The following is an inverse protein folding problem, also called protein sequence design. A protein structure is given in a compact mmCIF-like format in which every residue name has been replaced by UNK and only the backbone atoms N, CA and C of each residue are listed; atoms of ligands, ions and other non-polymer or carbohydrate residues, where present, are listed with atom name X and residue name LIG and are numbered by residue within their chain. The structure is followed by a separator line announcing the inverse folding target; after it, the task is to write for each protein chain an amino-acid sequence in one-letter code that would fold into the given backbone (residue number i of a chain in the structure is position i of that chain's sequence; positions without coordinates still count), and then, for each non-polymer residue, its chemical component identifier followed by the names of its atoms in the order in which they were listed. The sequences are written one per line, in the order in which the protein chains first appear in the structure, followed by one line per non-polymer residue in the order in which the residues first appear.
data_IF_145243217719
#
_entry.id   IF_145243217719
#
_cell.length_a   1.000
_cell.length_b   1.000
_cell.length_c   1.000
_cell.angle_alpha   90.00
_cell.angle_beta   90.00
_cell.angle_gamma   90.00
#
_symmetry.space_group_name_H-M   'P 1'
#
loop_
_entity.id
_entity.type
_entity.pdbx_description
1 polymer ?
#
# COMPACT_ATOMS: atom_id res chain seq x y z
N UNK A 1 -13.31 -11.48 6.99
CA UNK A 1 -11.97 -11.18 5.64
C UNK A 1 -13.02 -10.43 4.96
N UNK A 2 -12.65 -9.07 4.49
CA UNK A 2 -13.02 -8.16 3.71
C UNK A 2 -11.57 -7.27 3.16
N UNK A 3 -11.61 -6.41 1.96
CA UNK A 3 -10.30 -5.44 2.03
C UNK A 3 -11.01 -4.42 2.97
N UNK A 4 -9.62 -3.97 4.01
CA UNK A 4 -9.81 -3.09 4.72
C UNK A 4 -9.32 -1.80 4.62
N UNK A 5 -8.91 -1.33 3.21
CA UNK A 5 -8.59 -0.43 3.07
C UNK A 5 -8.53 -0.45 1.60
N UNK A 6 -8.47 0.63 0.75
CA UNK A 6 -7.79 0.36 -0.85
C UNK A 6 -6.93 2.22 -1.12
N UNK A 7 -5.79 1.94 -0.77
CA UNK A 7 -4.82 3.36 -1.32
C UNK A 7 -4.58 3.45 -2.45
N UNK A 8 -4.60 4.42 -2.97
CA UNK A 8 -4.14 4.98 -4.33
C UNK A 8 -2.63 5.22 -3.89
N UNK A 9 -1.78 5.03 -4.84
CA UNK A 9 -0.24 5.06 -4.88
C UNK A 9 0.40 6.02 -5.98
N UNK A 10 1.01 7.32 -5.36
CA UNK A 10 1.49 8.18 -6.33
C UNK A 10 2.66 8.32 -6.29
N UNK A 11 3.72 8.38 -7.50
CA UNK A 11 4.56 8.60 -7.18
C UNK A 11 5.40 9.84 -7.81
N UNK A 12 6.48 10.48 -7.32
CA UNK A 12 7.58 11.74 -7.04
C UNK A 12 8.78 11.30 -7.10
N UNK A 13 9.80 12.17 -7.24
CA UNK A 13 11.04 12.18 -6.89
C UNK A 13 11.24 12.47 -5.35
N UNK A 14 10.57 12.96 -4.72
CA UNK A 14 10.70 13.33 -3.14
C UNK A 14 9.44 12.89 -2.19
N UNK A 15 9.13 12.19 -1.91
CA UNK A 15 8.49 11.04 -0.84
C UNK A 15 7.87 12.42 0.10
N UNK A 16 8.60 13.13 0.45
CA UNK A 16 8.36 14.34 1.19
C UNK A 16 7.59 15.35 1.13
N UNK A 17 7.48 16.04 -0.13
CA UNK A 17 7.25 17.24 -0.89
C UNK A 17 5.82 17.51 -0.93
N UNK A 18 5.24 16.28 -0.34
CA UNK A 18 3.75 16.57 -0.35
C UNK A 18 2.90 17.68 1.00
N UNK A 19 4.19 17.60 1.77
CA UNK A 19 3.55 18.05 2.97
C UNK A 19 2.52 19.04 3.62
N UNK A 20 3.01 20.42 2.66
CA UNK A 20 2.31 21.42 2.10
C UNK A 20 1.08 21.19 2.00
N UNK A 21 0.48 20.65 0.82
CA UNK A 21 -0.82 20.39 0.41
C UNK A 21 -1.55 19.35 1.12
N UNK A 22 -0.99 18.11 1.52
CA UNK A 22 -1.74 17.16 2.21
C UNK A 22 -1.92 17.59 3.92
N UNK A 23 -1.23 17.84 4.53
CA UNK A 23 -1.40 18.41 5.66
C UNK A 23 -2.26 19.44 6.30
N UNK A 24 -1.45 20.75 5.08
CA UNK A 24 -2.08 22.31 5.59
C UNK A 24 -3.41 22.65 4.72
N UNK A 25 -3.28 21.79 3.89
CA UNK A 25 -4.50 21.99 3.23
C UNK A 25 -5.49 21.29 3.10
N UNK A 26 -5.35 20.46 3.27
CA UNK A 26 -6.48 19.02 3.26
C UNK A 26 -6.49 18.48 4.17
N UNK A 27 -5.75 19.02 5.78
CA UNK A 27 -5.87 18.51 7.13
C UNK A 27 -5.45 17.12 7.25
N UNK A 28 -4.94 16.48 6.16
CA UNK A 28 -4.71 14.87 6.55
C UNK A 28 -3.07 14.86 7.11
N UNK A 29 -2.98 14.02 8.45
CA UNK A 29 -1.95 13.83 9.57
C UNK A 29 -1.14 12.55 8.35
N UNK A 30 0.27 13.26 8.86
CA UNK A 30 1.56 11.84 8.27
C UNK A 30 1.34 10.75 8.97
N UNK A 31 0.87 10.11 8.36
CA UNK A 31 0.85 8.56 8.95
C UNK A 31 1.82 7.70 9.17
N UNK A 32 2.93 7.61 8.22
CA UNK A 32 4.36 7.24 8.55
C UNK A 32 4.74 7.96 7.43
N UNK A 33 6.00 8.03 7.35
CA UNK A 33 6.98 8.72 6.63
C UNK A 33 8.72 7.57 6.88
N UNK A 34 8.58 6.96 5.73
CA UNK A 34 10.26 6.40 5.10
C UNK A 34 10.93 7.11 3.97
N UNK A 35 12.23 6.98 4.26
CA UNK A 35 13.01 7.27 3.03
C UNK A 35 12.16 7.16 1.53
N UNK A 36 11.76 6.02 1.14
CA UNK A 36 10.92 5.72 0.21
C UNK A 36 9.77 6.04 -0.07
N UNK A 37 8.93 6.05 1.10
CA UNK A 37 7.18 6.32 1.19
C UNK A 37 6.89 7.46 1.91
N UNK A 38 5.38 8.15 1.98
CA UNK A 38 5.10 8.85 3.08
C UNK A 38 3.21 8.77 2.97
N UNK A 39 2.78 8.03 3.83
CA UNK A 39 1.43 8.11 3.83
C UNK A 39 0.78 8.91 4.44
N UNK A 40 -0.37 9.85 3.83
CA UNK A 40 -1.15 10.70 4.42
C UNK A 40 -2.23 10.21 4.59
N UNK A 41 -3.39 10.57 5.93
CA UNK A 41 -4.53 9.89 6.14
C UNK A 41 -5.74 10.89 6.66
N UNK A 42 -6.87 10.64 7.08
CA UNK A 42 -7.23 11.42 7.23
C UNK A 42 -7.76 10.92 8.60
N UNK A 43 -7.58 11.81 10.10
CA UNK A 43 -7.64 11.55 11.30
C UNK A 43 -9.30 10.73 11.66
N UNK A 44 -9.94 11.74 11.20
CA UNK A 44 -11.67 11.39 11.04
C UNK A 44 -12.09 10.47 10.50
N UNK A 45 -11.65 10.29 9.40
CA UNK A 45 -11.99 9.58 8.21
C UNK A 45 -10.47 8.09 7.44
N UNK A 46 -10.56 7.29 8.54
CA UNK A 46 -9.19 6.42 8.19
C UNK A 46 -9.10 6.01 6.75
N UNK A 47 -9.92 5.81 5.50
CA UNK A 47 -9.91 5.43 4.60
C UNK A 47 -9.85 6.23 3.63
N UNK A 48 -9.86 7.67 4.00
CA UNK A 48 -9.50 8.54 3.57
C UNK A 48 -7.79 8.70 3.54
N UNK A 49 -6.86 8.39 2.39
CA UNK A 49 -5.85 8.33 2.56
C UNK A 49 -4.89 8.11 1.84
N UNK A 50 -3.60 8.46 1.06
CA UNK A 50 -3.01 8.29 -0.20
C UNK A 50 -1.59 8.29 0.17
N UNK A 51 -0.74 7.34 -0.58
CA UNK A 51 0.87 6.69 -0.37
C UNK A 51 1.25 7.38 -0.79
N UNK A 52 2.52 8.56 -1.03
CA UNK A 52 3.50 8.97 -1.76
C UNK A 52 4.83 8.43 -1.89
N UNK A 53 5.09 8.15 -2.86
CA UNK A 53 6.48 6.84 -3.06
C UNK A 53 7.44 7.72 -4.26
N UNK A 54 8.60 7.22 -3.65
CA UNK A 54 9.79 7.81 -5.10
C UNK A 54 9.80 6.46 -5.98
N UNK A 55 9.84 5.17 -5.18
CA UNK A 55 10.03 3.89 -5.73
C UNK A 55 9.75 2.88 -4.40
N UNK A 56 9.35 1.68 -5.00
CA UNK A 56 9.27 0.61 -3.97
C UNK A 56 10.35 -0.27 -4.01
N UNK A 57 11.51 -0.54 -2.97
CA UNK A 57 11.84 -1.69 -2.70
C UNK A 57 11.65 -2.75 -3.64
N UNK A 58 11.00 -3.34 -3.99
CA UNK A 58 10.83 -4.38 -5.02
C UNK A 58 11.09 -3.78 -6.57
N UNK A 59 11.20 -2.72 -6.74
CA UNK A 59 11.88 -2.27 -7.82
C UNK A 59 10.06 -2.44 -9.24
N UNK A 60 9.64 -2.87 -8.33
CA UNK A 60 8.11 -2.70 -8.97
C UNK A 60 7.14 -1.57 -9.04
N UNK A 61 6.22 -1.04 -9.38
CA UNK A 61 5.06 0.21 -9.53
C UNK A 61 3.47 -0.11 -8.90
N UNK A 62 3.52 -0.87 -8.06
CA UNK A 62 2.33 -0.91 -7.79
C UNK A 62 1.19 0.54 -7.74
N UNK A 63 0.12 0.24 -8.71
CA UNK A 63 -0.72 1.41 -8.44
C UNK A 63 -1.67 1.90 -7.11
N UNK A 64 -1.53 1.06 -6.98
CA UNK A 64 -2.71 0.93 -5.33
C UNK A 64 -1.97 -0.43 -4.35
N UNK A 65 -2.51 0.38 -3.32
CA UNK A 65 -2.01 -0.72 -2.22
C UNK A 65 -3.91 -1.11 -1.24
N UNK A 66 -3.61 -2.21 -1.03
CA UNK A 66 -5.13 -3.07 -0.39
C UNK A 66 -4.68 -3.52 1.02
N UNK A 67 -5.05 -2.84 2.00
CA UNK A 67 -4.89 -3.45 3.24
C UNK A 67 -6.00 -4.39 3.76
N UNK A 68 -5.51 -5.58 4.03
CA UNK A 68 -6.51 -7.35 4.14
C UNK A 68 -6.24 -7.30 5.64
N UNK A 69 -6.97 -8.12 5.86
CA UNK A 69 -6.77 -9.08 7.95
C UNK A 69 -6.23 -10.48 7.54
N UNK A 70 -6.00 -10.96 6.44
CA UNK A 70 -5.43 -12.13 6.24
C UNK A 70 -4.52 -12.19 4.57
N UNK A 71 -3.33 -11.98 4.84
CA UNK A 71 -2.50 -11.78 3.45
C UNK A 71 -2.45 -12.98 2.86
N UNK A 72 -2.06 -13.80 3.63
CA UNK A 72 -1.33 -15.62 3.28
C UNK A 72 -3.19 -16.36 2.57
N UNK A 73 -4.10 -16.11 3.20
CA UNK A 73 -5.64 -16.16 2.57
C UNK A 73 -6.01 -15.86 1.19
N UNK A 74 -5.47 -14.11 1.00
CA UNK A 74 -5.92 -13.95 -0.23
C UNK A 74 -4.86 -14.05 -1.38
N UNK A 75 -3.64 -14.21 -0.89
CA UNK A 75 -2.41 -14.91 -1.38
C UNK A 75 -2.71 -16.39 -1.99
N UNK A 76 -3.24 -17.08 -1.02
CA UNK A 76 -4.12 -18.41 -1.75
C UNK A 76 -5.06 -18.59 -2.97
N UNK A 77 -6.26 -17.07 -2.75
CA UNK A 77 -6.94 -17.52 -3.81
C UNK A 77 -6.70 -16.97 -4.77
N UNK A 78 -5.18 -15.84 -4.79
CA UNK A 78 -5.30 -15.32 -6.09
C UNK A 78 -4.16 -16.65 -6.84
N UNK A 79 -3.57 -17.53 -6.13
CA UNK A 79 -2.74 -18.50 -6.97
C UNK A 79 -3.65 -19.54 -7.51
N UNK A 80 -5.18 -19.26 -6.74
CA UNK A 80 -5.99 -20.67 -7.26
C UNK A 80 -6.98 -19.99 -8.38
N UNK A 81 -7.03 -18.52 -8.19
CA UNK A 81 -7.52 -17.92 -9.23
C UNK A 81 -6.78 -18.00 -10.33
N UNK A 82 -5.96 -18.06 -10.40
CA UNK A 82 -4.41 -18.12 -11.71
C UNK A 82 -4.29 -16.88 -11.78
N UNK A 83 -4.04 -15.70 -10.77
CA UNK A 83 -3.56 -14.07 -11.32
C UNK A 83 -1.77 -14.24 -11.22
N UNK A 84 -1.22 -13.69 -11.22
CA UNK A 84 0.24 -13.60 -11.79
C UNK A 84 0.90 -13.19 -9.96
N UNK A 85 1.28 -13.62 -9.91
CA UNK A 85 1.57 -13.26 -8.69
C UNK A 85 3.16 -12.49 -9.24
N UNK A 86 3.48 -11.19 -9.34
CA UNK A 86 4.59 -10.55 -10.05
C UNK A 86 6.00 -10.16 -8.62
N UNK A 87 5.01 -10.33 -7.40
CA UNK A 87 6.27 -10.17 -6.50
C UNK A 87 5.75 -11.23 -5.35
N UNK A 88 6.89 -12.22 -5.04
CA UNK A 88 6.62 -13.81 -4.03
C UNK A 88 5.75 -12.61 -2.51
N UNK A 89 4.81 -13.44 -1.61
CA UNK A 89 4.48 -13.40 -0.36
C UNK A 89 5.38 -12.95 0.62
N UNK A 90 5.77 -12.35 1.58
CA UNK A 90 7.16 -12.36 2.50
C UNK A 90 6.90 -11.45 3.49
N UNK A 91 7.34 -11.51 4.35
CA UNK A 91 7.79 -10.18 5.58
C UNK A 91 8.99 -9.26 4.88
N UNK A 92 8.32 -7.64 5.03
CA UNK A 92 9.24 -6.91 4.96
C UNK A 92 10.11 -6.33 6.45
N UNK A 93 11.11 -5.86 6.21
CA UNK A 93 11.47 -5.42 7.69
C UNK A 93 11.05 -3.72 7.56
N UNK A 94 9.91 -3.35 7.10
CA UNK A 94 9.27 -1.94 7.72
C UNK A 94 7.98 -2.72 8.52
N UNK A 95 7.75 -3.87 9.07
CA UNK A 95 6.70 -4.61 9.69
C UNK A 95 5.63 -4.64 9.44
N UNK A 96 5.57 -5.59 7.26
CA UNK A 96 4.38 -6.01 6.64
C UNK A 96 4.39 -6.95 6.41
N UNK A 97 3.80 -7.75 6.30
CA UNK A 97 3.59 -8.85 5.25
C UNK A 97 2.41 -8.90 3.95
N UNK A 98 2.96 -8.46 2.65
CA UNK A 98 2.79 -8.23 1.35
C UNK A 98 3.11 -9.47 0.34
N UNK A 99 2.58 -9.38 -0.98
CA UNK A 99 2.37 -9.83 -2.26
C UNK A 99 1.97 -9.05 -3.09
N UNK A 100 2.59 -9.03 -4.49
CA UNK A 100 2.02 -7.80 -5.64
C UNK A 100 1.56 -8.99 -6.43
N UNK A 101 0.11 -8.70 -6.82
CA UNK A 101 -0.27 -9.56 -8.48
C UNK A 101 -0.95 -8.19 -9.43
N UNK A 102 -1.01 -9.22 -10.41
CA UNK A 102 -1.37 -8.26 -11.44
C UNK A 102 -3.25 -8.41 -11.58
N UNK A 103 -3.89 -7.72 -11.70
CA UNK A 103 -5.01 -7.46 -11.63
C UNK A 103 -5.45 -7.29 -13.09
N UNK A 104 -6.89 -8.03 -13.66
CA UNK A 104 -7.25 -7.71 -14.74
C UNK A 104 -7.43 -6.83 -15.51
N UNK A 105 -6.86 -5.81 -15.22
CA UNK A 105 -6.91 -4.36 -16.36
C UNK A 105 -5.46 -4.06 -16.50
N UNK A 106 -4.81 -4.71 -16.01
CA UNK A 106 -3.01 -5.14 -16.71
C UNK A 106 -2.53 -4.59 -15.51
N UNK A 107 -2.74 -3.56 -14.30
CA UNK A 107 -2.13 -2.97 -13.22
C UNK A 107 -1.27 -3.57 -12.16
N UNK A 108 -1.01 -3.25 -11.66
CA UNK A 108 0.10 -4.29 -9.96
C UNK A 108 -0.81 -3.50 -8.72
N UNK A 109 -1.31 -4.37 -7.77
CA UNK A 109 -2.09 -4.35 -7.23
C UNK A 109 -0.84 -4.68 -5.83
N UNK A 110 -0.61 -3.93 -4.32
CA UNK A 110 -0.11 -4.12 -3.64
C UNK A 110 -0.46 -4.78 -2.45
N UNK A 111 -1.07 -5.92 -1.93
CA UNK A 111 -1.93 -6.59 -1.01
C UNK A 111 -0.85 -6.86 0.15
N UNK A 112 -1.30 -6.06 1.38
CA UNK A 112 -0.76 -6.09 2.78
C UNK A 112 -1.44 -5.95 3.68
N UNK A 113 -0.92 -6.13 4.82
CA UNK A 113 -1.34 -6.61 6.16
C UNK A 113 -0.23 -5.74 6.81
N UNK A 114 -0.93 -5.25 8.40
CA UNK A 114 0.22 -5.05 9.11
C UNK A 114 0.81 -5.99 10.00
N UNK A 115 1.99 -5.92 10.52
CA UNK A 115 2.06 -7.10 11.24
C UNK A 115 1.76 -6.73 13.04
N UNK A 116 1.52 -5.41 12.99
CA UNK A 116 1.69 -4.68 14.67
C UNK A 116 0.71 -4.32 14.74
N UNK A 117 -1.25 -4.66 13.87
CA UNK A 117 -2.43 -4.64 14.74
C UNK A 117 -2.89 -5.60 15.38
N UNK A 118 -2.71 -5.90 16.76
CA UNK A 118 -3.01 -6.06 17.73
C UNK A 118 -3.84 -5.45 18.19
#
# INVERSE_FOLDING_TARGET
MAAARIVPNRYTGDPKAGAGFFNDVLGLETAMAMDFITIYRSAAQPMAQISILSEDPSGLRPAYSVGVDDVDAVHARAIEAGHEIVYALRDEPWGVRRFFVRDPLGDIANIVQNKDRV
#
